data_IF_000252191594
#
_entry.id   IF_000252191594
#
_cell.length_a   1.000
_cell.length_b   1.000
_cell.length_c   1.000
_cell.angle_alpha   90.00
_cell.angle_beta   90.00
_cell.angle_gamma   90.00
#
_symmetry.space_group_name_H-M   'P 1'
#
loop_
_entity.id
_entity.type
_entity.pdbx_description
1 polymer ?
#
# COMPACT_ATOMS: atom_id res chain seq x y z
N UNK A 1 12.84 12.44 15.68
CA UNK A 1 12.01 10.74 15.51
C UNK A 1 10.58 10.97 14.62
N UNK A 2 10.39 10.50 13.44
CA UNK A 2 9.30 10.73 12.63
C UNK A 2 8.00 10.09 13.44
N UNK A 3 6.57 10.60 13.60
CA UNK A 3 5.69 9.85 14.33
C UNK A 3 5.02 9.79 12.91
N UNK A 4 4.25 8.23 12.99
CA UNK A 4 4.31 7.01 12.55
C UNK A 4 2.60 7.69 12.04
N UNK A 5 1.85 8.29 10.78
CA UNK A 5 0.87 8.32 10.96
C UNK A 5 0.01 7.42 9.91
N UNK A 6 -1.09 7.36 10.24
CA UNK A 6 -2.07 6.37 9.28
C UNK A 6 -3.02 6.56 8.70
N UNK A 7 -3.05 6.66 7.30
CA UNK A 7 -4.52 7.03 6.21
C UNK A 7 -5.23 5.82 5.94
N UNK A 8 -6.47 6.03 5.55
CA UNK A 8 -7.05 5.22 4.84
C UNK A 8 -6.46 5.33 3.51
N UNK A 9 -6.71 3.61 3.06
CA UNK A 9 -6.27 3.31 1.81
C UNK A 9 -7.43 3.37 0.49
N UNK A 10 -7.46 4.61 -0.34
CA UNK A 10 -8.57 5.04 -1.18
C UNK A 10 -9.19 3.55 -1.51
N UNK A 11 -10.33 3.71 -1.61
CA UNK A 11 -11.25 2.34 -1.91
C UNK A 11 -11.10 1.12 -1.11
N UNK A 12 -10.84 1.17 -0.06
CA UNK A 12 -10.50 0.42 1.38
C UNK A 12 -10.47 0.89 2.51
N UNK A 13 -11.40 2.02 2.81
CA UNK A 13 -11.48 2.68 3.44
C UNK A 13 -12.70 1.88 4.71
N UNK A 14 -11.87 1.98 5.89
CA UNK A 14 -12.51 0.88 7.00
C UNK A 14 -12.04 -0.48 7.02
N UNK A 15 -10.85 -0.57 5.48
CA UNK A 15 -10.59 -2.05 6.01
C UNK A 15 -8.79 -2.00 5.88
N UNK A 16 -8.29 -1.14 5.32
CA UNK A 16 -6.81 -0.82 5.55
C UNK A 16 -6.29 0.37 5.40
N UNK A 17 -5.17 0.44 6.09
CA UNK A 17 -4.12 1.89 6.01
C UNK A 17 -3.18 1.40 5.90
N UNK A 18 -2.54 2.67 5.29
CA UNK A 18 -0.99 2.76 4.77
C UNK A 18 -0.52 4.22 5.45
N UNK A 19 0.92 3.93 6.26
CA UNK A 19 1.53 4.73 6.90
C UNK A 19 2.45 5.78 6.64
N UNK A 20 3.12 6.64 6.98
CA UNK A 20 3.72 7.49 6.06
C UNK A 20 4.98 6.64 6.34
N UNK A 21 5.10 5.87 6.92
CA UNK A 21 6.67 4.75 7.30
C UNK A 21 6.69 3.67 6.12
N UNK A 22 5.63 3.52 5.21
CA UNK A 22 5.41 2.58 4.46
C UNK A 22 5.15 1.14 4.94
N UNK A 23 4.14 1.32 5.86
CA UNK A 23 3.58 0.13 6.59
C UNK A 23 2.07 0.02 6.10
N UNK A 24 1.69 -1.28 5.66
CA UNK A 24 -0.07 -1.15 5.65
C UNK A 24 -0.29 -2.47 6.60
N UNK A 25 -1.63 -1.52 7.25
CA UNK A 25 -2.12 -2.55 8.26
C UNK A 25 -4.01 -2.78 7.55
N UNK A 26 -4.10 -3.87 8.10
CA UNK A 26 -6.03 -4.08 8.22
C UNK A 26 -6.29 -3.76 9.47
N UNK A 27 -7.24 -3.55 9.31
CA UNK A 27 -8.10 -2.47 10.59
C UNK A 27 -9.42 -4.25 10.96
N UNK A 28 -9.51 -3.77 12.36
CA UNK A 28 -10.55 -4.86 13.35
C UNK A 28 -11.81 -4.95 12.07
N UNK A 29 -12.22 -6.18 12.37
CA UNK A 29 -13.52 -5.95 11.15
C UNK A 29 -14.68 -7.58 11.54
N UNK A 30 -16.01 -6.88 11.63
CA UNK A 30 -16.81 -8.56 11.84
C UNK A 30 -16.92 -9.45 11.09
N UNK A 31 -16.90 -9.91 10.95
CA UNK A 31 -17.25 -11.00 10.02
C UNK A 31 -18.32 -12.28 10.53
N UNK A 32 -19.36 -12.38 9.70
CA UNK A 32 -20.28 -13.27 10.00
C UNK A 32 -20.19 -14.32 9.60
N UNK A 33 -20.29 -15.57 10.41
CA UNK A 33 -20.55 -17.04 9.86
C UNK A 33 -22.10 -17.36 9.89
N UNK A 34 -22.16 -18.53 8.95
CA UNK A 34 -23.74 -19.31 8.81
C UNK A 34 -23.55 -20.72 8.46
N UNK A 35 -22.64 -21.82 9.50
CA UNK A 35 -22.47 -22.44 9.32
C UNK A 35 -23.73 -23.28 9.44
N UNK A 36 -23.92 -24.86 8.44
CA UNK A 36 -25.23 -25.21 7.90
C UNK A 36 -25.49 -26.38 9.88
N UNK A 37 -24.83 -26.62 10.76
CA UNK A 37 -25.32 -27.29 11.52
C UNK A 37 -25.28 -26.47 12.58
N UNK A 38 -25.10 -25.08 12.76
CA UNK A 38 -24.83 -24.27 14.12
C UNK A 38 -25.66 -22.84 13.75
N UNK A 39 -25.79 -22.24 14.85
CA UNK A 39 -26.74 -21.04 15.27
C UNK A 39 -25.28 -19.91 14.79
N UNK A 40 -25.98 -19.03 13.46
CA UNK A 40 -24.77 -18.19 12.87
C UNK A 40 -24.46 -17.01 13.95
N UNK A 41 -23.10 -16.84 13.99
CA UNK A 41 -22.66 -16.38 14.79
C UNK A 41 -21.99 -14.95 14.20
N UNK A 42 -21.19 -14.16 15.01
CA UNK A 42 -20.43 -13.16 14.42
C UNK A 42 -19.27 -13.26 15.21
N UNK A 43 -18.07 -12.97 14.52
CA UNK A 43 -16.37 -13.07 15.35
C UNK A 43 -15.98 -11.25 14.83
N UNK A 44 -15.02 -10.89 15.67
CA UNK A 44 -14.48 -10.21 15.55
C UNK A 44 -13.40 -10.44 15.03
N UNK A 45 -12.30 -9.77 13.91
CA UNK A 45 -11.01 -10.51 13.90
C UNK A 45 -10.52 -9.28 13.68
N UNK A 46 -9.24 -9.31 14.52
CA UNK A 46 -8.29 -8.28 14.67
C UNK A 46 -7.79 -7.89 13.39
N UNK A 47 -7.42 -6.60 13.29
CA UNK A 47 -6.16 -5.57 12.69
C UNK A 47 -5.05 -6.16 12.87
N UNK A 48 -4.14 -5.83 11.70
CA UNK A 48 -2.63 -6.42 12.48
C UNK A 48 -1.69 -5.23 11.12
N UNK A 49 -0.82 -5.13 11.34
CA UNK A 49 0.36 -4.69 10.54
C UNK A 49 0.64 -6.16 9.52
N UNK A 50 0.66 -5.67 7.93
CA UNK A 50 1.10 -6.81 7.05
C UNK A 50 2.43 -6.70 6.98
N UNK A 51 2.89 -7.86 6.73
CA UNK A 51 4.61 -8.57 6.16
C UNK A 51 4.28 -8.12 4.85
N UNK A 52 5.01 -6.81 4.08
CA UNK A 52 4.63 -7.05 2.83
C UNK A 52 5.52 -8.06 1.74
N UNK A 53 5.75 -8.17 0.88
CA UNK A 53 6.23 -9.86 0.06
C UNK A 53 6.88 -8.30 -1.34
N UNK A 54 8.32 -8.99 -1.36
CA UNK A 54 9.18 -8.80 -2.26
C UNK A 54 9.31 -9.22 -3.33
N UNK A 55 8.53 -8.69 -4.65
CA UNK A 55 8.02 -8.77 -5.94
C UNK A 55 9.15 -8.84 -6.35
N UNK A 56 9.40 -10.11 -7.74
CA UNK A 56 10.89 -10.12 -8.58
C UNK A 56 11.16 -8.95 -9.46
N UNK A 57 10.11 -7.84 -9.32
CA UNK A 57 11.18 -6.61 -9.97
C UNK A 57 11.78 -5.33 -8.87
N UNK A 58 11.46 -6.08 -7.52
CA UNK A 58 12.16 -5.28 -6.40
C UNK A 58 11.12 -4.48 -5.74
N UNK A 59 9.87 -4.82 -5.94
CA UNK A 59 8.81 -3.32 -5.18
C UNK A 59 8.16 -4.54 -4.11
N UNK A 60 7.91 -3.46 -2.94
CA UNK A 60 7.43 -4.42 -2.01
C UNK A 60 6.19 -4.65 -2.47
N UNK A 61 4.73 -5.02 -2.29
CA UNK A 61 3.51 -5.55 -2.21
C UNK A 61 2.95 -6.07 -1.12
N UNK A 62 1.32 -5.98 -0.98
CA UNK A 62 0.32 -6.40 -0.32
C UNK A 62 -0.76 -6.94 -1.11
N UNK A 63 -1.08 -7.77 -0.32
CA UNK A 63 -2.50 -8.15 -1.00
C UNK A 63 -3.80 -7.50 0.02
N UNK A 64 -4.39 -7.09 -0.71
CA UNK A 64 -5.69 -6.19 -0.04
C UNK A 64 -7.28 -6.82 -0.68
N UNK A 65 -7.74 -7.55 0.41
CA UNK A 65 -9.17 -8.36 0.24
C UNK A 65 -10.22 -7.70 0.07
N UNK A 66 -10.70 -7.40 -0.75
CA UNK A 66 -12.23 -6.85 -0.53
C UNK A 66 -13.58 -7.60 -1.27
N UNK A 67 -14.48 -7.61 -0.96
CA UNK A 67 -16.01 -7.92 -1.74
C UNK A 67 -15.32 -9.52 -2.37
N UNK A 68 -14.79 -10.26 -1.49
CA UNK A 68 -14.74 -11.58 -1.83
C UNK A 68 -13.38 -11.80 -2.98
N UNK A 69 -12.80 -10.56 -3.18
CA UNK A 69 -11.66 -11.60 -3.70
C UNK A 69 -10.36 -10.35 -3.54
N UNK A 70 -9.46 -10.22 -3.81
CA UNK A 70 -8.11 -9.78 -3.44
C UNK A 70 -7.47 -8.99 -4.91
N UNK A 71 -6.04 -8.01 -4.30
CA UNK A 71 -5.42 -7.19 -5.33
C UNK A 71 -4.13 -6.97 -4.70
N UNK A 72 -3.40 -7.24 -5.78
CA UNK A 72 -1.71 -7.29 -5.10
C UNK A 72 -1.63 -5.80 -5.50
N UNK A 73 -1.57 -4.55 -4.66
CA UNK A 73 -1.00 -3.00 -4.79
C UNK A 73 0.37 -3.41 -4.12
N UNK A 74 0.99 -2.16 -5.04
CA UNK A 74 3.00 -1.89 -4.50
C UNK A 74 2.55 -1.00 -3.79
N UNK A 75 3.73 -1.14 -2.60
CA UNK A 75 3.56 0.19 -1.22
C UNK A 75 3.68 1.28 -1.48
N UNK A 76 4.78 1.62 -2.21
CA UNK A 76 4.91 3.06 -2.58
C UNK A 76 4.06 3.56 -3.12
N UNK A 77 2.98 3.25 -4.00
CA UNK A 77 1.85 3.87 -4.42
C UNK A 77 0.66 4.12 -3.47
N UNK A 78 0.59 3.63 -2.71
CA UNK A 78 -0.55 3.81 -1.90
C UNK A 78 0.32 4.76 -0.65
N UNK A 79 1.08 4.41 -0.64
CA UNK A 79 1.98 5.77 0.45
C UNK A 79 1.68 7.17 -0.59
N UNK A 80 2.11 6.84 -1.13
CA UNK A 80 2.17 8.17 -2.25
C UNK A 80 0.68 8.82 -2.53
N UNK A 81 -0.25 7.89 -3.01
CA UNK A 81 -1.54 8.20 -2.89
C UNK A 81 -2.45 8.88 -1.96
N UNK A 82 -1.73 8.15 -0.71
CA UNK A 82 -2.28 9.02 0.12
C UNK A 82 -1.79 10.05 1.08
N UNK A 83 -0.51 10.04 1.06
CA UNK A 83 -0.14 11.43 1.93
C UNK A 83 0.82 12.83 0.66
N UNK A 84 0.68 11.94 -0.79
CA UNK A 84 1.46 13.05 -1.69
C UNK A 84 0.43 13.84 -2.90
N UNK A 85 0.81 15.14 -2.44
CA UNK A 85 -0.69 15.93 -3.47
C UNK A 85 0.07 15.55 -4.87
N UNK A 86 -0.53 14.93 -5.72
CA UNK A 86 -0.50 14.91 -7.33
C UNK A 86 -0.98 15.75 -8.31
N UNK A 87 -0.52 17.21 -8.03
CA UNK A 87 -1.71 18.15 -9.07
C UNK A 87 -1.26 18.05 -10.61
N UNK A 88 -0.30 17.44 -10.74
CA UNK A 88 -0.22 17.43 -12.61
C UNK A 88 -0.43 15.81 -13.04
N UNK A 89 -1.12 14.82 -12.06
CA UNK A 89 -1.58 13.26 -12.54
C UNK A 89 -0.11 12.82 -12.59
N UNK A 90 0.46 12.69 -12.42
CA UNK A 90 1.65 12.09 -12.71
C UNK A 90 1.40 10.18 -12.34
N UNK A 91 1.87 9.41 -13.15
CA UNK A 91 1.40 8.19 -12.79
C UNK A 91 2.60 7.23 -12.17
N UNK A 92 4.10 7.39 -11.92
CA UNK A 92 4.64 7.19 -11.70
C UNK A 92 5.62 7.65 -10.29
N UNK A 93 5.92 6.80 -9.25
CA UNK A 93 6.53 7.28 -8.30
C UNK A 93 8.05 6.96 -8.29
N UNK A 94 8.64 8.15 -7.73
CA UNK A 94 10.41 7.59 -7.63
C UNK A 94 10.64 7.48 -6.13
N UNK A 95 11.69 6.63 -5.95
CA UNK A 95 12.53 6.26 -4.77
C UNK A 95 13.59 7.19 -4.96
N UNK A 96 13.68 8.24 -4.11
CA UNK A 96 14.83 9.30 -4.23
C UNK A 96 16.22 9.09 -3.82
N UNK A 97 15.98 7.56 -3.12
CA UNK A 97 17.46 7.01 -2.88
C UNK A 97 17.75 5.75 -3.66
N UNK A 98 16.83 5.18 -4.73
CA UNK A 98 16.73 4.33 -5.56
C UNK A 98 16.76 3.16 -5.07
N UNK A 99 16.62 2.88 -4.01
CA UNK A 99 16.03 1.89 -3.09
C UNK A 99 14.71 1.71 -3.07
N UNK A 100 13.71 0.97 -3.62
CA UNK A 100 12.90 0.27 -4.61
C UNK A 100 12.33 -0.71 -2.36
N UNK A 101 12.98 -0.90 -1.80
CA UNK A 101 12.28 -1.27 -0.47
C UNK A 101 11.94 -0.86 0.64
N UNK A 102 12.40 0.88 0.36
CA UNK A 102 13.05 2.28 1.55
C UNK A 102 11.28 2.57 1.11
N UNK A 103 9.95 2.46 1.10
CA UNK A 103 8.94 2.87 1.08
C UNK A 103 8.17 4.24 1.72
N UNK A 104 9.10 4.41 2.61
CA UNK A 104 8.94 5.75 3.53
C UNK A 104 8.51 6.90 2.77
N UNK A 105 7.69 7.67 3.03
CA UNK A 105 7.01 8.77 2.60
C UNK A 105 8.29 9.88 2.08
N UNK A 106 9.08 10.13 3.04
CA UNK A 106 10.34 10.87 2.67
C UNK A 106 11.07 10.55 1.44
N UNK A 107 11.01 9.36 0.97
CA UNK A 107 11.79 9.05 0.33
C UNK A 107 10.89 8.86 -1.18
N UNK A 108 10.07 9.22 -1.28
CA UNK A 108 8.81 8.76 -2.50
C UNK A 108 8.96 10.55 -3.52
N UNK A 109 8.30 10.37 -4.07
CA UNK A 109 8.02 11.70 -5.02
C UNK A 109 7.34 11.45 -6.62
N UNK A 110 6.41 11.91 -7.20
CA UNK A 110 5.70 11.62 -8.09
C UNK A 110 6.67 12.32 -9.53
N UNK A 111 6.75 11.64 -10.07
CA UNK A 111 7.28 12.13 -11.49
C UNK A 111 6.39 11.54 -12.84
N UNK A 112 7.12 12.54 -13.59
CA UNK A 112 6.19 12.68 -15.30
C UNK A 112 6.99 10.99 -15.66
N UNK A 113 6.44 10.30 -16.58
CA UNK A 113 6.77 9.26 -17.40
C UNK A 113 8.05 9.57 -18.07
N UNK A 114 8.15 10.52 -18.80
CA UNK A 114 9.24 11.36 -19.51
C UNK A 114 10.75 10.91 -18.09
N UNK A 115 10.37 11.65 -17.09
CA UNK A 115 11.34 11.95 -16.18
C UNK A 115 11.54 10.30 -15.61
N UNK A 116 10.33 9.66 -15.50
CA UNK A 116 10.75 8.25 -14.97
C UNK A 116 11.71 7.49 -16.04
N UNK A 117 11.04 7.50 -17.69
CA UNK A 117 12.09 6.81 -18.50
C UNK A 117 13.45 7.05 -18.51
N UNK A 118 13.70 8.31 -18.43
CA UNK A 118 15.68 8.53 -18.56
C UNK A 118 16.11 8.51 -17.60
N UNK A 119 15.61 8.19 -16.28
CA UNK A 119 15.92 7.70 -14.92
C UNK A 119 16.53 6.67 -15.22
N UNK A 120 15.68 5.25 -15.50
CA UNK A 120 15.38 3.94 -16.12
C UNK A 120 17.01 3.80 -17.00
N UNK A 121 16.58 4.69 -17.83
CA UNK A 121 17.57 4.50 -19.08
C UNK A 121 18.99 5.04 -18.58
N UNK A 122 19.63 5.66 -17.98
CA UNK A 122 20.78 5.80 -17.48
C UNK A 122 21.02 4.42 -16.55
N UNK A 123 20.26 3.97 -15.67
CA UNK A 123 20.83 2.99 -14.76
C UNK A 123 20.70 1.96 -15.40
N UNK A 124 20.73 1.94 -16.77
CA UNK A 124 21.30 0.45 -17.98
C UNK A 124 22.60 0.92 -18.25
N UNK A 125 22.97 2.10 -18.42
CA UNK A 125 24.19 2.42 -19.24
C UNK A 125 25.62 2.17 -18.29
#
# INVERSE_FOLDING_TARGET
MVEEIWKDIKGYEGLYQVSNLGRVRSLDFEKHFNPINRKPYTKILKGRVLKPYLRNDGFMTVLLYKDGGFKRKTVHVLVANAFLKNPMEHEFVEFKDGDKTNTELTNLQWVSRSNYMIKIYKRKV
#
